data_IF_806392275492
#
_entry.id   IF_806392275492
#
_cell.length_a   1.000
_cell.length_b   1.000
_cell.length_c   1.000
_cell.angle_alpha   90.00
_cell.angle_beta   90.00
_cell.angle_gamma   90.00
#
_symmetry.space_group_name_H-M   'P 1'
#
loop_
_entity.id
_entity.type
_entity.pdbx_description
1 polymer ?
#
# COMPACT_ATOMS: atom_id res chain seq x y z
N UNK A 1 41.28 -39.31 -15.51
CA UNK A 1 39.85 -39.36 -14.72
C UNK A 1 39.32 -38.23 -14.48
N UNK A 2 38.67 -37.36 -15.27
CA UNK A 2 37.88 -36.37 -15.31
C UNK A 2 36.70 -36.16 -15.90
N UNK A 3 35.58 -36.27 -15.12
CA UNK A 3 34.15 -35.87 -15.49
C UNK A 3 33.85 -34.57 -15.89
N UNK A 4 34.05 -34.21 -17.53
CA UNK A 4 33.31 -33.44 -17.96
C UNK A 4 31.57 -33.61 -17.74
N UNK A 5 31.07 -32.61 -17.16
CA UNK A 5 29.76 -32.30 -17.08
C UNK A 5 28.85 -31.58 -18.14
N UNK A 6 28.54 -32.67 -19.53
CA UNK A 6 27.70 -32.18 -20.07
C UNK A 6 26.67 -31.36 -19.87
N UNK A 7 27.01 -29.86 -20.28
CA UNK A 7 25.82 -28.87 -20.49
C UNK A 7 24.82 -29.11 -20.81
N UNK A 8 23.26 -29.59 -20.47
CA UNK A 8 22.42 -30.06 -21.03
C UNK A 8 21.75 -29.22 -21.59
N UNK A 9 21.37 -28.52 -23.19
CA UNK A 9 20.83 -27.37 -23.46
C UNK A 9 19.23 -27.28 -22.80
N UNK A 10 19.31 -26.36 -22.22
CA UNK A 10 18.00 -25.86 -21.61
C UNK A 10 16.59 -25.94 -22.86
N UNK A 11 16.92 -26.08 -23.85
CA UNK A 11 15.79 -26.44 -24.66
C UNK A 11 14.91 -27.42 -24.76
N UNK A 12 15.44 -28.62 -23.48
CA UNK A 12 14.64 -29.82 -23.76
C UNK A 12 13.67 -29.70 -22.94
N UNK A 13 13.15 -28.66 -22.18
CA UNK A 13 12.12 -28.62 -21.34
C UNK A 13 10.88 -27.86 -21.92
N UNK A 14 10.75 -27.32 -23.32
CA UNK A 14 9.90 -26.69 -23.97
C UNK A 14 9.40 -25.31 -23.10
N UNK A 15 10.39 -24.92 -22.49
CA UNK A 15 10.21 -23.77 -21.95
C UNK A 15 10.96 -22.49 -23.04
N UNK A 16 10.02 -21.10 -24.29
CA UNK A 16 10.13 -20.58 -24.47
C UNK A 16 11.55 -19.98 -24.04
N UNK A 17 12.17 -19.38 -24.95
CA UNK A 17 13.51 -18.42 -24.52
C UNK A 17 12.79 -16.98 -24.02
N UNK A 18 13.11 -16.71 -22.70
CA UNK A 18 12.57 -15.55 -22.22
C UNK A 18 13.53 -14.36 -23.04
N UNK A 19 13.19 -13.82 -23.63
CA UNK A 19 14.01 -12.80 -24.67
C UNK A 19 13.55 -11.49 -23.68
N UNK A 20 14.75 -11.47 -22.48
CA UNK A 20 15.08 -10.41 -21.87
C UNK A 20 16.05 -9.62 -22.33
N UNK A 21 14.73 -8.63 -23.32
CA UNK A 21 14.88 -6.84 -23.12
C UNK A 21 16.10 -6.61 -22.43
N UNK A 22 16.90 -5.81 -22.85
CA UNK A 22 17.89 -5.04 -22.43
C UNK A 22 17.23 -3.93 -21.59
N UNK A 23 16.20 -4.04 -19.82
CA UNK A 23 15.93 -2.64 -19.62
C UNK A 23 16.60 -2.29 -18.99
N UNK A 24 17.25 -0.43 -19.35
CA UNK A 24 17.87 0.36 -18.99
C UNK A 24 17.80 0.05 -17.14
N UNK A 25 18.65 -0.82 -16.43
CA UNK A 25 19.09 -0.53 -15.08
C UNK A 25 18.34 0.44 -14.46
N UNK A 26 17.27 0.72 -13.14
CA UNK A 26 16.53 2.06 -12.63
C UNK A 26 18.17 2.68 -11.86
N UNK A 27 18.55 4.15 -12.26
CA UNK A 27 19.26 4.66 -11.56
C UNK A 27 19.70 4.65 -10.05
N UNK A 28 20.29 4.79 -8.87
CA UNK A 28 20.34 4.97 -7.52
C UNK A 28 19.38 6.23 -7.55
N UNK A 29 18.84 6.03 -6.58
CA UNK A 29 18.36 7.49 -5.72
C UNK A 29 19.31 8.12 -5.09
N UNK A 30 19.39 9.72 -5.48
CA UNK A 30 20.56 10.07 -4.90
C UNK A 30 20.98 10.25 -3.49
N UNK A 31 18.97 10.86 -2.83
CA UNK A 31 18.29 11.26 -1.67
C UNK A 31 18.37 9.79 -0.88
N UNK A 32 18.62 8.89 -0.85
CA UNK A 32 19.12 7.35 -0.34
C UNK A 32 20.43 6.24 -0.21
N UNK A 33 21.36 7.37 -1.14
CA UNK A 33 22.84 6.71 -1.35
C UNK A 33 23.21 6.97 0.33
N UNK A 34 22.98 7.86 1.19
CA UNK A 34 23.53 7.50 2.39
C UNK A 34 22.82 6.70 3.67
N UNK A 35 21.52 5.31 3.24
CA UNK A 35 21.38 4.37 3.42
C UNK A 35 21.96 3.01 3.53
N UNK A 36 22.07 2.35 4.14
CA UNK A 36 22.84 0.88 3.94
C UNK A 36 21.62 -0.29 3.99
N UNK A 37 22.04 -0.75 2.97
CA UNK A 37 20.71 -2.04 2.37
C UNK A 37 19.58 -2.34 3.17
N UNK A 38 20.69 -2.17 4.60
CA UNK A 38 19.28 -2.82 5.35
C UNK A 38 18.51 -1.62 6.29
N UNK A 39 19.29 -0.40 5.93
CA UNK A 39 18.24 0.74 6.43
C UNK A 39 17.27 1.10 5.72
N UNK A 40 17.81 0.83 4.23
CA UNK A 40 16.74 1.27 3.08
C UNK A 40 15.42 0.12 2.87
N UNK A 41 15.98 -1.33 3.42
CA UNK A 41 14.76 -2.20 3.83
C UNK A 41 13.83 -1.84 5.27
N UNK A 42 14.30 -1.15 5.73
CA UNK A 42 13.81 -0.93 7.24
C UNK A 42 13.07 -0.24 6.92
N UNK A 43 13.49 1.17 6.13
CA UNK A 43 12.47 2.68 5.74
C UNK A 43 11.26 2.47 4.71
N UNK A 44 11.59 0.99 3.94
CA UNK A 44 10.56 0.86 3.08
C UNK A 44 9.55 -0.21 4.02
N UNK A 45 9.77 -0.76 4.75
CA UNK A 45 8.95 -1.54 5.01
C UNK A 45 8.10 -0.76 6.50
N UNK A 46 8.64 0.39 7.36
CA UNK A 46 7.86 1.36 7.97
C UNK A 46 6.63 2.35 7.09
N UNK A 47 7.38 2.37 5.73
CA UNK A 47 6.46 3.46 4.92
C UNK A 47 5.45 2.61 4.34
N UNK A 48 5.65 1.51 4.49
CA UNK A 48 4.40 0.16 3.71
C UNK A 48 3.23 -0.01 5.05
N UNK A 49 3.77 0.16 5.96
CA UNK A 49 2.88 -0.05 7.86
C UNK A 49 2.39 1.27 7.56
N UNK A 50 2.73 2.25 7.50
CA UNK A 50 2.54 3.82 7.21
C UNK A 50 1.36 3.61 6.29
N UNK A 51 1.53 3.13 5.09
CA UNK A 51 0.67 3.17 3.77
C UNK A 51 -0.99 2.75 4.34
N UNK A 52 -0.30 0.98 4.97
CA UNK A 52 -1.21 0.23 5.24
C UNK A 52 -2.42 1.31 6.29
N UNK A 53 -1.97 2.29 7.17
CA UNK A 53 -2.58 2.59 8.15
C UNK A 53 -3.23 3.95 7.37
N UNK A 54 -2.80 4.39 7.04
CA UNK A 54 -3.40 5.57 6.00
C UNK A 54 -4.41 4.55 5.30
N UNK A 55 -4.38 3.75 4.40
CA UNK A 55 -5.03 3.28 3.57
C UNK A 55 -6.50 2.68 4.37
N UNK A 56 -6.36 2.45 5.69
CA UNK A 56 -7.27 2.16 6.89
C UNK A 56 -8.15 3.29 6.83
N UNK A 57 -7.30 4.25 7.32
CA UNK A 57 -8.39 5.31 7.72
C UNK A 57 -9.20 6.24 6.73
N UNK A 58 -8.72 6.03 5.11
CA UNK A 58 -9.45 5.96 4.11
C UNK A 58 -10.59 6.17 4.09
N UNK A 59 -10.39 4.48 4.05
CA UNK A 59 -11.94 3.85 4.01
C UNK A 59 -12.86 3.97 4.80
N UNK A 60 -12.96 3.89 6.11
CA UNK A 60 -13.41 4.22 7.33
C UNK A 60 -13.92 5.39 7.05
N UNK A 61 -13.37 6.76 6.53
CA UNK A 61 -13.87 8.13 6.31
C UNK A 61 -14.62 8.29 5.03
N UNK A 62 -14.42 7.96 4.12
CA UNK A 62 -15.02 6.99 2.86
C UNK A 62 -16.29 6.58 3.27
N UNK A 63 -16.02 5.35 3.78
CA UNK A 63 -17.76 4.18 4.13
C UNK A 63 -18.30 5.50 5.31
N UNK A 64 -18.34 6.28 6.46
CA UNK A 64 -18.56 7.41 6.74
C UNK A 64 -19.18 8.29 6.25
N UNK A 65 -18.86 9.18 5.28
CA UNK A 65 -19.27 9.97 4.36
C UNK A 65 -20.10 9.47 3.07
N UNK A 66 -19.90 7.96 2.48
CA UNK A 66 -20.84 7.63 2.13
C UNK A 66 -22.41 7.37 2.54
N UNK A 67 -22.17 6.80 3.84
CA UNK A 67 -23.55 6.64 5.02
C UNK A 67 -24.16 8.25 4.94
N UNK A 68 -23.84 8.85 5.46
CA UNK A 68 -24.11 10.54 5.29
C UNK A 68 -24.62 11.12 3.89
N UNK A 69 -24.34 10.87 2.87
CA UNK A 69 -24.54 11.04 1.62
C UNK A 69 -26.19 10.57 1.29
N UNK A 70 -26.21 9.33 2.21
CA UNK A 70 -27.67 8.63 1.93
C UNK A 70 -28.69 9.15 2.62
N UNK A 71 -29.55 9.25 1.81
CA UNK A 71 -30.70 9.82 2.65
C UNK A 71 -31.97 8.63 2.97
N UNK A 72 -32.24 9.04 4.08
CA UNK A 72 -33.76 7.94 4.45
C UNK A 72 -33.43 7.10 5.51
N UNK A 73 -34.29 6.36 5.87
CA UNK A 73 -33.99 4.72 6.99
C UNK A 73 -32.86 3.81 6.63
N UNK A 74 -32.01 4.13 6.84
CA UNK A 74 -30.30 3.07 6.63
C UNK A 74 -30.50 1.89 7.48
N UNK A 75 -31.32 0.77 6.69
CA UNK A 75 -30.59 -0.57 7.39
C UNK A 75 -29.66 -1.04 7.10
N UNK A 76 -29.14 -2.31 7.79
CA UNK A 76 -28.30 -2.87 7.81
C UNK A 76 -28.13 -3.50 6.59
N UNK A 77 -28.66 -3.93 5.60
CA UNK A 77 -28.50 -4.53 4.61
C UNK A 77 -28.58 -3.87 3.62
N UNK A 78 -28.51 -2.25 3.48
CA UNK A 78 -27.72 -1.39 2.15
C UNK A 78 -26.19 -0.97 2.75
N UNK A 79 -26.35 -1.47 3.61
CA UNK A 79 -24.77 -1.24 4.54
C UNK A 79 -24.03 -1.67 3.55
N UNK A 80 -24.30 -2.97 3.13
CA UNK A 80 -23.35 -3.89 2.30
C UNK A 80 -23.10 -3.56 0.69
N UNK A 81 -24.27 -2.62 0.64
CA UNK A 81 -24.41 -2.18 -0.47
C UNK A 81 -23.23 -1.14 -0.91
N UNK A 82 -23.34 -0.04 0.40
CA UNK A 82 -22.44 1.31 0.19
C UNK A 82 -21.31 0.84 0.46
N UNK A 83 -21.06 -0.37 1.31
CA UNK A 83 -19.64 -0.30 1.74
C UNK A 83 -18.46 -1.43 0.80
N UNK A 84 -19.45 -2.22 0.14
CA UNK A 84 -19.19 -3.57 -0.76
C UNK A 84 -18.29 -2.66 -2.29
N UNK A 85 -17.52 -1.46 -2.11
CA UNK A 85 -17.01 -0.83 -2.96
C UNK A 85 -15.81 -1.85 -4.10
N UNK A 86 -16.61 -1.21 -5.52
CA UNK A 86 -16.66 -1.98 -6.57
C UNK A 86 -14.67 -1.40 -7.12
N UNK A 87 -13.63 -1.82 -5.91
CA UNK A 87 -12.25 -1.83 -6.10
C UNK A 87 -11.56 -2.73 -5.75
N UNK A 88 -12.09 -4.01 -6.58
CA UNK A 88 -11.30 -4.92 -6.73
C UNK A 88 -9.82 -4.68 -8.32
N UNK A 89 -8.82 -4.14 -7.29
CA UNK A 89 -7.89 -3.51 -7.94
C UNK A 89 -7.46 -4.99 -8.67
N UNK A 90 -7.32 -5.24 -10.17
CA UNK A 90 -6.73 -6.86 -10.50
C UNK A 90 -5.29 -7.13 -9.92
N UNK A 91 -4.98 -8.04 -8.66
CA UNK A 91 -4.22 -8.55 -8.50
C UNK A 91 -3.25 -8.30 -6.98
N UNK A 92 -4.02 -7.70 -6.16
CA UNK A 92 -3.67 -7.44 -5.16
C UNK A 92 -4.10 -8.37 -3.58
N UNK A 93 -3.68 -9.81 -4.46
CA UNK A 93 -3.33 -10.61 -3.07
C UNK A 93 -2.57 -10.87 -1.94
N UNK A 94 -2.71 -9.68 -1.20
CA UNK A 94 -1.85 -9.65 0.07
C UNK A 94 -3.16 -9.73 1.50
N UNK A 95 -3.09 -11.09 2.07
CA UNK A 95 -3.60 -11.13 3.40
C UNK A 95 -3.09 -10.17 3.87
N UNK A 96 -4.10 -8.94 4.22
CA UNK A 96 -3.52 -7.89 5.95
C UNK A 96 -4.22 -8.37 7.14
N UNK A 97 -2.86 -9.07 7.86
CA UNK A 97 -2.99 -9.06 9.10
C UNK A 97 -3.54 -7.58 9.63
N UNK A 98 -4.54 -7.14 9.80
CA UNK A 98 -4.30 -5.45 10.55
C UNK A 98 -4.53 -6.42 11.54
N UNK A 99 -2.99 -6.33 12.45
CA UNK A 99 -2.78 -6.53 13.69
C UNK A 99 -3.72 -5.10 14.75
N UNK A 100 -5.03 -5.51 15.20
CA UNK A 100 -5.85 -4.72 15.64
C UNK A 100 -5.54 -4.28 17.58
N UNK A 101 -4.64 -4.42 17.93
CA UNK A 101 -3.64 -3.82 19.13
C UNK A 101 -2.19 -3.25 19.48
N UNK A 102 -2.72 -1.93 19.65
CA UNK A 102 -1.70 -1.20 20.37
C UNK A 102 -0.94 -0.68 20.61
N UNK A 103 -0.58 0.04 19.04
CA UNK A 103 0.39 1.20 18.75
C UNK A 103 -0.52 2.45 17.29
N UNK A 104 -1.27 3.15 18.02
CA UNK A 104 -1.98 4.35 16.89
C UNK A 104 -1.40 5.51 17.75
N UNK A 105 -0.79 6.79 17.68
CA UNK A 105 -0.58 8.04 17.71
C UNK A 105 -2.21 8.20 17.03
N UNK A 106 -3.30 8.92 17.73
CA UNK A 106 -4.01 9.33 16.57
C UNK A 106 -3.91 10.42 15.45
N UNK A 107 -3.88 10.03 14.29
CA UNK A 107 -3.69 10.95 13.28
C UNK A 107 -4.90 12.08 13.58
N UNK A 108 -4.25 13.31 13.89
CA UNK A 108 -4.74 14.64 14.72
C UNK A 108 -6.29 14.84 12.81
N UNK A 109 -7.15 14.96 14.02
CA UNK A 109 -8.38 15.25 13.24
C UNK A 109 -9.41 13.85 12.99
N UNK A 110 -8.64 12.63 13.41
CA UNK A 110 -9.58 11.73 12.77
C UNK A 110 -10.90 11.29 13.93
N UNK A 111 -11.06 12.61 14.82
CA UNK A 111 -12.39 12.18 15.99
C UNK A 111 -13.38 12.65 15.26
N UNK A 112 -13.72 13.32 13.93
CA UNK A 112 -14.61 13.67 13.50
C UNK A 112 -15.71 12.51 12.67
N UNK A 113 -14.52 11.27 12.82
CA UNK A 113 -15.26 10.50 12.36
C UNK A 113 -16.13 9.61 13.32
N UNK A 114 -15.87 9.59 14.42
CA UNK A 114 -16.82 9.10 15.38
C UNK A 114 -18.02 9.79 15.75
N UNK A 115 -18.04 11.22 15.93
CA UNK A 115 -18.73 12.23 15.87
C UNK A 115 -20.36 11.88 15.69
N UNK A 116 -20.96 11.85 16.72
CA UNK A 116 -22.50 11.72 16.48
C UNK A 116 -23.62 12.66 15.80
N UNK A 117 -23.92 12.52 15.08
CA UNK A 117 -25.32 13.60 14.30
C UNK A 117 -26.60 13.00 14.18
N UNK A 118 -27.05 13.85 14.37
CA UNK A 118 -28.31 13.36 14.49
C UNK A 118 -29.12 13.15 13.29
N UNK A 119 -29.41 12.19 12.71
CA UNK A 119 -29.97 11.61 11.79
C UNK A 119 -31.41 12.72 11.03
N UNK A 120 -31.79 13.62 11.70
CA UNK A 120 -32.82 14.66 11.33
C UNK A 120 -32.27 15.98 10.64
N UNK A 121 -31.23 16.02 11.47
CA UNK A 121 -30.39 17.67 11.12
C UNK A 121 -29.57 17.45 10.37
N UNK A 122 -30.41 17.80 8.84
CA UNK A 122 -29.46 18.17 7.93
C UNK A 122 -28.70 18.89 7.70
N UNK A 123 -28.75 20.11 8.45
CA UNK A 123 -27.47 20.92 8.37
C UNK A 123 -26.31 20.61 9.31
N UNK A 124 -26.39 19.93 10.60
CA UNK A 124 -25.17 18.96 11.15
C UNK A 124 -24.28 17.87 10.11
N UNK A 125 -25.48 16.73 9.31
CA UNK A 125 -25.08 16.36 8.49
C UNK A 125 -24.13 16.58 6.65
N UNK A 126 -24.35 17.77 6.63
CA UNK A 126 -23.93 18.62 5.56
C UNK A 126 -22.33 19.27 5.77
N UNK A 127 -22.48 19.51 7.23
CA UNK A 127 -21.25 19.75 7.74
C UNK A 127 -20.51 18.64 8.18
N UNK A 128 -20.74 17.61 8.81
CA UNK A 128 -19.98 16.59 8.99
C UNK A 128 -19.64 15.66 8.12
N UNK A 129 -20.04 15.92 6.76
CA UNK A 129 -19.85 15.50 5.20
C UNK A 129 -18.70 16.21 4.87
N UNK A 130 -18.89 17.57 4.70
CA UNK A 130 -17.79 18.37 4.36
C UNK A 130 -16.74 18.24 5.10
N UNK A 131 -16.42 17.94 6.44
CA UNK A 131 -15.32 17.41 7.25
C UNK A 131 -14.86 16.27 7.05
N UNK A 132 -15.14 15.47 6.18
CA UNK A 132 -15.06 13.83 6.31
C UNK A 132 -14.22 14.19 4.65
N UNK A 133 -14.81 14.66 3.74
CA UNK A 133 -14.26 14.95 2.29
C UNK A 133 -12.96 15.66 2.14
N UNK A 134 -12.83 16.55 3.27
CA UNK A 134 -11.60 17.19 3.70
C UNK A 134 -10.60 16.21 4.38
N UNK A 135 -10.90 15.10 4.81
CA UNK A 135 -9.86 14.87 5.89
C UNK A 135 -9.79 13.37 4.79
N UNK A 136 -10.56 12.91 3.92
CA UNK A 136 -10.40 12.18 2.82
C UNK A 136 -9.23 12.49 1.87
N UNK A 137 -9.52 14.19 1.33
CA UNK A 137 -8.73 14.63 0.13
C UNK A 137 -6.76 14.67 1.00
N UNK A 138 -6.83 15.00 2.83
CA UNK A 138 -5.82 15.53 3.12
C UNK A 138 -4.88 13.65 3.26
N UNK A 139 -5.82 13.03 3.55
CA UNK A 139 -5.44 11.17 3.72
C UNK A 139 -5.06 10.59 2.26
N UNK A 140 -5.50 11.02 0.90
CA UNK A 140 -5.23 10.75 0.11
C UNK A 140 -3.88 11.11 -0.50
N UNK A 141 -3.67 12.33 -0.38
CA UNK A 141 -2.74 13.66 -0.26
C UNK A 141 -1.35 12.67 0.54
N UNK A 142 -1.42 12.46 1.26
CA UNK A 142 -0.47 12.42 2.50
C UNK A 142 -0.22 10.02 1.48
N UNK A 143 -1.27 9.82 1.70
CA UNK A 143 -1.10 8.12 0.54
C UNK A 143 -0.13 8.58 -0.81
N UNK A 144 -0.74 9.85 -1.39
CA UNK A 144 0.66 9.45 -2.66
C UNK A 144 1.77 10.18 -2.08
N UNK A 145 2.17 10.42 -1.39
CA UNK A 145 3.48 11.14 -1.01
C UNK A 145 4.08 9.72 -0.68
N UNK A 146 3.33 8.67 -0.19
CA UNK A 146 3.89 7.47 1.19
C UNK A 146 4.41 6.76 -0.26
N UNK A 147 3.29 6.63 -1.79
CA UNK A 147 3.35 5.92 -2.40
C UNK A 147 4.82 5.73 -3.24
N UNK A 148 4.83 7.60 -3.25
CA UNK A 148 5.96 7.91 -4.05
C UNK A 148 7.18 7.61 -3.68
N UNK A 149 7.17 7.47 -1.97
CA UNK A 149 8.25 7.23 -1.16
C UNK A 149 9.04 5.89 -1.25
N UNK A 150 7.67 4.95 -1.26
CA UNK A 150 7.80 3.55 -1.53
C UNK A 150 7.95 3.52 -2.39
N UNK A 151 8.02 3.41 -3.48
CA UNK A 151 8.76 3.75 -5.52
C UNK A 151 9.83 4.10 -5.48
N UNK A 152 10.53 5.51 -4.98
CA UNK A 152 11.67 5.48 -4.54
C UNK A 152 12.63 4.81 -4.17
N UNK A 153 12.70 4.08 -2.49
CA UNK A 153 12.62 3.16 -2.31
C UNK A 153 12.87 1.52 -3.11
N UNK A 154 12.08 1.33 -3.55
CA UNK A 154 12.17 0.31 -4.37
C UNK A 154 13.03 0.27 -5.19
N UNK A 155 12.83 1.50 -6.05
CA UNK A 155 13.74 1.37 -7.58
C UNK A 155 15.21 1.14 -6.84
N UNK A 156 15.47 2.03 -6.02
CA UNK A 156 17.05 1.67 -5.23
C UNK A 156 17.34 0.35 -4.47
N UNK A 157 16.35 0.12 -3.94
CA UNK A 157 16.63 -1.45 -3.81
C UNK A 157 16.93 -2.49 -4.86
N UNK A 158 16.14 -1.91 -6.02
CA UNK A 158 16.38 -2.63 -7.66
C UNK A 158 17.53 -2.59 -8.07
N UNK A 159 17.69 -1.03 -7.64
CA UNK A 159 19.25 -0.99 -8.42
C UNK A 159 20.24 -1.53 -7.71
N UNK A 160 20.25 -1.60 -6.72
CA UNK A 160 21.34 -2.35 -5.81
C UNK A 160 21.41 -3.77 -5.77
N UNK A 161 20.00 -4.34 -5.90
CA UNK A 161 20.22 -6.17 -6.80
C UNK A 161 20.48 -6.24 -7.29
N UNK A 162 20.19 -5.08 -8.66
CA UNK A 162 21.37 -5.47 -10.13
C UNK A 162 22.28 -5.51 -9.86
N UNK A 163 23.36 -4.79 -9.02
CA UNK A 163 24.62 -4.67 -9.35
C UNK A 163 25.17 -5.79 -8.41
N UNK A 164 24.67 -6.73 -7.11
CA UNK A 164 25.23 -7.19 -6.60
C UNK A 164 23.93 -8.13 -6.29
N UNK A 165 23.31 -9.46 -7.23
CA UNK A 165 22.37 -10.29 -7.14
C UNK A 165 22.28 -11.05 -5.78
N UNK A 166 23.15 -11.33 -4.99
CA UNK A 166 23.71 -11.80 -4.02
C UNK A 166 23.19 -11.50 -2.68
N UNK A 167 23.04 -9.83 -2.63
CA UNK A 167 22.15 -9.38 -1.58
C UNK A 167 20.82 -9.71 -1.40
N UNK A 168 19.79 -10.53 -2.20
CA UNK A 168 18.63 -10.80 -2.00
C UNK A 168 18.85 -12.16 -1.48
N UNK A 169 19.87 -12.56 -1.38
CA UNK A 169 20.10 -13.67 -0.27
C UNK A 169 20.41 -13.49 1.04
N UNK A 170 20.59 -12.40 1.57
CA UNK A 170 20.67 -12.20 2.83
C UNK A 170 19.16 -12.01 3.43
N UNK A 171 18.04 -11.93 3.12
CA UNK A 171 17.18 -11.19 3.41
C UNK A 171 16.17 -12.76 3.82
N UNK A 172 16.63 -14.04 3.54
CA UNK A 172 15.97 -15.11 4.15
C UNK A 172 16.52 -15.17 4.96
N UNK A 173 14.90 -15.68 6.00
CA UNK A 173 15.46 -16.39 7.23
C UNK A 173 16.56 -17.97 7.05
N UNK A 174 17.51 -18.25 7.61
CA UNK A 174 18.52 -19.27 7.96
C UNK A 174 17.44 -20.08 9.05
#
# INVERSE_FOLDING_TARGET
MTTEIDELPVAALGIPPVRRGTRPMPPREADLAHLSLAELRALRAELASEENRVSYWRRLVQARADVLRQQGDFGVDRLREVLSQEQVLPGRTAYVTASGDDLLPPLPGLEAVWKAVDPTDAGGRAALLETLVEMDTTLSTYRHALHQRIDSATRDLVARYAVDPRLCLVALPV
#
